data_IF_176534945225
#
_entry.id   IF_176534945225
#
_cell.length_a   1.000
_cell.length_b   1.000
_cell.length_c   1.000
_cell.angle_alpha   90.00
_cell.angle_beta   90.00
_cell.angle_gamma   90.00
#
_symmetry.space_group_name_H-M   'P 1'
#
loop_
_entity.id
_entity.type
_entity.pdbx_description
1 polymer ?
#
# COMPACT_ATOMS: atom_id res chain seq x y z
N UNK A 1 4.63 35.42 2.29
CA UNK A 1 3.99 33.77 1.82
C UNK A 1 4.78 33.39 0.32
N UNK A 2 5.56 32.43 1.17
CA UNK A 2 6.36 31.74 0.13
C UNK A 2 6.22 29.84 0.94
N UNK A 3 5.80 29.43 0.24
CA UNK A 3 5.50 28.11 0.66
C UNK A 3 6.72 27.06 0.95
N UNK A 4 6.97 26.25 1.84
CA UNK A 4 7.88 25.20 2.75
C UNK A 4 7.57 24.45 1.66
N UNK A 5 8.30 24.04 0.83
CA UNK A 5 8.57 22.25 0.67
C UNK A 5 8.71 21.82 1.83
N UNK A 6 8.27 21.04 2.11
CA UNK A 6 8.51 20.09 3.86
C UNK A 6 9.49 18.95 2.84
N UNK A 7 10.28 18.39 3.67
CA UNK A 7 10.92 17.75 3.04
C UNK A 7 9.95 16.02 3.08
N UNK A 8 9.47 15.13 2.19
CA UNK A 8 9.14 14.32 2.17
C UNK A 8 9.97 13.32 2.90
N UNK A 9 9.83 13.21 4.20
CA UNK A 9 10.64 11.91 5.10
C UNK A 9 10.80 10.36 4.27
N UNK A 10 12.20 10.29 3.84
CA UNK A 10 12.56 9.66 2.82
C UNK A 10 12.21 8.19 3.69
N UNK A 11 10.86 7.82 3.26
CA UNK A 11 10.16 6.55 3.55
C UNK A 11 11.18 5.50 3.54
N UNK A 12 11.40 5.18 4.87
CA UNK A 12 11.92 3.64 4.81
C UNK A 12 11.27 2.54 5.56
N UNK A 13 10.79 2.14 4.84
CA UNK A 13 9.51 1.27 4.60
C UNK A 13 8.63 0.88 3.40
N UNK A 14 8.00 0.00 3.45
CA UNK A 14 6.62 -0.55 2.50
C UNK A 14 6.13 0.55 1.78
N UNK A 15 6.35 1.84 2.47
CA UNK A 15 5.80 3.24 1.59
C UNK A 15 6.34 3.67 0.55
N UNK A 16 7.70 3.29 0.70
CA UNK A 16 8.77 3.23 -0.27
C UNK A 16 8.27 2.92 -1.89
N UNK A 17 7.44 2.32 -1.52
CA UNK A 17 6.33 1.59 -3.02
C UNK A 17 5.36 2.18 -3.53
N UNK A 18 4.93 3.08 -2.69
CA UNK A 18 3.80 3.13 -3.35
C UNK A 18 3.73 4.42 -4.16
N UNK A 19 4.50 5.41 -4.99
CA UNK A 19 4.59 6.09 -5.85
C UNK A 19 4.60 5.43 -7.36
N UNK A 20 5.44 4.27 -6.85
CA UNK A 20 5.47 3.03 -8.14
C UNK A 20 4.54 2.37 -8.15
N UNK A 21 3.80 1.96 -7.39
CA UNK A 21 1.91 1.19 -7.47
C UNK A 21 1.09 2.07 -7.89
N UNK A 22 1.34 3.53 -7.63
CA UNK A 22 0.56 4.68 -8.37
C UNK A 22 0.82 4.71 -9.93
N UNK A 23 2.28 5.04 -10.38
CA UNK A 23 2.54 4.80 -11.26
C UNK A 23 2.15 3.80 -12.46
N UNK A 24 2.68 2.67 -11.90
CA UNK A 24 2.17 1.06 -12.47
C UNK A 24 0.61 0.78 -12.60
N UNK A 25 -0.08 1.17 -12.07
CA UNK A 25 -1.38 0.89 -11.77
C UNK A 25 -2.46 1.76 -12.24
N UNK A 26 -2.24 3.13 -12.20
CA UNK A 26 -2.65 4.33 -12.62
C UNK A 26 -3.42 5.00 -11.36
N UNK A 27 -3.93 4.28 -10.08
CA UNK A 27 -4.73 4.80 -9.06
C UNK A 27 -4.10 4.98 -7.67
N UNK A 28 -4.05 5.42 -7.00
CA UNK A 28 -4.12 6.11 -5.56
C UNK A 28 -3.68 5.11 -4.81
N UNK A 29 -2.47 4.97 -4.17
CA UNK A 29 -1.93 4.41 -3.03
C UNK A 29 -3.11 3.79 -1.91
N UNK A 30 -4.09 4.54 -1.51
CA UNK A 30 -4.69 4.78 -0.39
C UNK A 30 -6.22 4.09 -1.10
N UNK A 31 -6.48 4.36 -2.38
CA UNK A 31 -7.57 3.44 -3.01
C UNK A 31 -7.06 1.65 -2.67
N UNK A 32 -5.68 1.05 -2.38
CA UNK A 32 -4.83 0.04 -2.68
C UNK A 32 -5.19 -0.23 -1.00
N UNK A 33 -4.96 0.58 -0.49
CA UNK A 33 -4.80 0.14 1.22
C UNK A 33 -6.57 0.19 1.80
N UNK A 34 -7.51 0.93 1.06
CA UNK A 34 -8.52 0.83 1.67
C UNK A 34 -9.52 -0.69 1.22
N UNK A 35 -8.99 -0.97 -0.89
CA UNK A 35 -9.63 -2.21 -1.10
C UNK A 35 -9.25 -3.46 0.34
N UNK A 36 -7.78 -3.16 0.55
CA UNK A 36 -6.97 -4.17 1.98
C UNK A 36 -7.82 -4.15 2.91
N UNK A 37 -7.47 -2.66 3.57
CA UNK A 37 -8.91 -3.02 4.93
C UNK A 37 -10.01 -3.00 4.95
N UNK A 38 -10.31 -3.35 3.87
CA UNK A 38 -11.88 -4.01 3.72
C UNK A 38 -12.19 -5.33 3.08
N UNK A 39 -11.10 -5.70 3.19
CA UNK A 39 -10.87 -7.32 3.19
C UNK A 39 -10.56 -7.90 4.45
N UNK A 40 -10.03 -6.97 5.42
CA UNK A 40 -9.87 -7.30 6.47
C UNK A 40 -8.40 -8.15 7.10
N UNK A 41 -7.81 -7.78 8.04
CA UNK A 41 -6.13 -7.47 8.11
C UNK A 41 -5.10 -8.95 8.44
N UNK A 42 -6.52 -9.90 8.95
CA UNK A 42 -6.24 -11.44 8.79
C UNK A 42 -6.14 -12.50 7.96
N UNK A 43 -6.24 -12.30 6.92
CA UNK A 43 -6.19 -12.72 5.51
C UNK A 43 -4.99 -12.03 4.78
N UNK A 44 -3.96 -12.35 5.22
CA UNK A 44 -2.47 -11.79 4.15
C UNK A 44 -2.22 -12.28 3.13
N UNK A 45 -2.33 -13.77 3.16
CA UNK A 45 -2.07 -14.65 1.75
C UNK A 45 -3.37 -14.65 0.70
N UNK A 46 -4.47 -14.12 1.10
CA UNK A 46 -5.81 -14.32 0.64
C UNK A 46 -5.56 -13.17 0.02
N UNK A 47 -5.35 -11.99 -0.03
CA UNK A 47 -5.18 -10.30 0.21
C UNK A 47 -4.43 -10.09 -0.95
N UNK A 48 -3.18 -10.63 -0.87
CA UNK A 48 -2.02 -10.64 -1.54
C UNK A 48 -2.45 -11.58 -2.37
N UNK A 49 -2.69 -13.17 -2.79
CA UNK A 49 -3.43 -13.40 -3.76
C UNK A 49 -4.69 -12.72 -5.09
N UNK A 50 -5.54 -12.42 -4.10
CA UNK A 50 -6.01 -11.53 -4.91
C UNK A 50 -6.12 -10.31 -5.44
N UNK A 51 -4.95 -9.50 -4.74
CA UNK A 51 -4.57 -8.17 -5.80
C UNK A 51 -3.63 -8.38 -7.05
N UNK A 52 -3.10 -10.26 -6.77
CA UNK A 52 -2.49 -10.33 -7.65
C UNK A 52 -3.39 -11.06 -9.20
N UNK A 53 -4.33 -11.61 -8.54
CA UNK A 53 -5.61 -12.10 -9.41
C UNK A 53 -6.78 -11.10 -10.02
N UNK A 54 -7.28 -10.02 -9.20
CA UNK A 54 -8.00 -9.05 -9.71
C UNK A 54 -7.34 -7.95 -10.75
N UNK A 55 -6.03 -7.75 -9.89
CA UNK A 55 -5.27 -6.56 -10.25
C UNK A 55 -4.46 -6.59 -10.91
N UNK A 56 -3.53 -7.40 -11.32
CA UNK A 56 -2.68 -7.71 -11.86
C UNK A 56 -1.22 -7.04 -10.93
N UNK A 57 -1.28 -6.84 -9.40
CA UNK A 57 -0.50 -6.75 -8.51
C UNK A 57 0.46 -7.45 -8.90
N UNK A 58 1.87 -7.52 -8.76
CA UNK A 58 3.29 -7.72 -8.12
C UNK A 58 3.25 -8.27 -6.97
N UNK A 59 4.02 -9.17 -6.52
CA UNK A 59 3.75 -10.00 -5.14
C UNK A 59 4.44 -9.04 -4.35
N UNK A 60 5.85 -8.46 -4.79
CA UNK A 60 6.62 -6.79 -3.62
C UNK A 60 5.51 -6.08 -3.56
N UNK A 61 4.43 -5.73 -4.56
CA UNK A 61 3.73 -4.69 -4.69
C UNK A 61 2.70 -4.89 -3.77
N UNK A 62 1.72 -5.79 -3.85
CA UNK A 62 0.86 -6.67 -3.11
C UNK A 62 1.25 -6.97 -1.71
N UNK A 63 2.78 -7.57 -1.51
CA UNK A 63 3.14 -7.10 0.16
C UNK A 63 3.49 -6.52 0.81
N UNK A 64 3.83 -5.32 0.07
CA UNK A 64 4.02 -3.89 0.78
C UNK A 64 2.41 -3.28 1.03
N UNK A 65 1.52 -3.13 0.21
CA UNK A 65 0.15 -2.66 0.50
C UNK A 65 -0.38 -3.27 1.92
N UNK A 66 -0.23 -5.03 2.28
CA UNK A 66 -0.87 -5.69 3.52
C UNK A 66 -0.29 -5.31 4.27
N UNK A 67 1.57 -5.62 4.49
CA UNK A 67 2.82 -5.40 5.43
C UNK A 67 1.93 -3.19 6.38
N UNK A 68 1.94 -2.23 5.13
CA UNK A 68 1.45 -1.06 5.49
C UNK A 68 0.21 -1.41 6.49
N UNK A 69 -1.34 -1.79 5.89
CA UNK A 69 -2.45 -1.39 6.37
C UNK A 69 -2.39 -2.84 8.31
N UNK A 70 -1.29 -3.59 7.82
CA UNK A 70 -1.32 -4.42 9.37
C UNK A 70 -0.47 -3.60 10.17
N UNK A 71 0.76 -2.85 9.66
CA UNK A 71 1.48 -2.51 10.28
C UNK A 71 0.60 -0.68 11.26
N UNK A 72 -0.62 -0.02 10.34
CA UNK A 72 -1.25 0.96 10.74
C UNK A 72 -2.16 0.67 11.13
N UNK A 73 -2.84 -0.72 11.71
CA UNK A 73 -4.11 -1.16 11.83
C UNK A 73 -3.32 -1.34 13.95
N UNK A 74 -3.69 -0.55 14.89
CA UNK A 74 -3.38 -0.60 16.09
C UNK A 74 -3.86 -2.04 16.83
N UNK A 75 -2.71 -2.85 16.48
CA UNK A 75 -3.61 -4.42 17.73
C UNK A 75 -3.25 -5.33 17.16
N UNK A 76 -1.38 -5.69 17.35
CA UNK A 76 -1.06 -6.91 18.15
C UNK A 76 -1.15 -6.63 19.19
#
# INVERSE_FOLDING_TARGET
>A
MAADPSPTPKAKGPASYFPSIERTYGRPVEEWLDLVRARGPEAHMATVSWLKAEHGLGHGHANALVAHVRAEAPGA
#
